data_IF_581013313317
#
_entry.id   IF_581013313317
#
_cell.length_a   1.000
_cell.length_b   1.000
_cell.length_c   1.000
_cell.angle_alpha   90.00
_cell.angle_beta   90.00
_cell.angle_gamma   90.00
#
_symmetry.space_group_name_H-M   'P 1'
#
loop_
_entity.id
_entity.type
_entity.pdbx_description
1 polymer ?
#
# COMPACT_ATOMS: atom_id res chain seq x y z
N UNK A 1 -14.46 -4.62 -16.16
CA UNK A 1 -15.45 -4.68 -14.82
C UNK A 1 -14.26 -5.29 -13.94
N UNK A 2 -14.00 -4.84 -12.45
CA UNK A 2 -12.97 -5.31 -11.52
C UNK A 2 -14.06 -5.58 -10.56
N UNK A 3 -14.52 -7.35 -10.56
CA UNK A 3 -15.22 -6.95 -9.50
C UNK A 3 -14.38 -7.37 -8.18
N UNK A 4 -13.84 -6.55 -7.16
CA UNK A 4 -13.77 -6.46 -5.98
C UNK A 4 -14.55 -5.57 -4.85
N UNK A 5 -15.44 -5.52 -5.20
CA UNK A 5 -16.28 -5.25 -4.05
C UNK A 5 -17.27 -5.90 -3.65
N UNK A 6 -17.27 -5.65 -2.47
CA UNK A 6 -18.28 -6.58 -1.12
C UNK A 6 -19.47 -5.66 -1.40
N UNK A 7 -20.92 -6.40 -2.09
CA UNK A 7 -22.55 -5.55 -2.11
C UNK A 7 -22.86 -5.81 -1.13
N UNK A 8 -22.58 -7.24 -0.17
CA UNK A 8 -23.17 -7.22 0.56
C UNK A 8 -22.72 -8.46 1.82
N UNK A 9 -22.80 -8.38 3.34
CA UNK A 9 -22.83 -9.18 4.14
C UNK A 9 -23.33 -10.32 4.99
N UNK A 10 -22.87 -11.11 4.68
CA UNK A 10 -23.57 -12.30 5.21
C UNK A 10 -23.67 -12.68 6.84
N UNK A 11 -24.86 -12.74 7.94
CA UNK A 11 -24.47 -13.00 8.73
C UNK A 11 -25.16 -14.34 8.93
N UNK A 12 -25.41 -15.51 10.39
CA UNK A 12 -26.20 -16.05 10.72
C UNK A 12 -27.81 -15.79 10.56
N UNK A 13 -28.27 -14.91 10.67
CA UNK A 13 -29.57 -14.35 10.40
C UNK A 13 -30.04 -13.57 9.16
N UNK A 14 -29.68 -12.74 8.28
CA UNK A 14 -29.87 -11.98 7.10
C UNK A 14 -28.35 -12.36 6.18
N UNK A 15 -28.83 -11.19 5.08
CA UNK A 15 -27.67 -10.56 4.74
C UNK A 15 -27.63 -8.97 4.16
N UNK A 16 -26.98 -8.32 4.66
CA UNK A 16 -27.13 -6.90 5.20
C UNK A 16 -26.00 -5.99 4.02
N UNK A 17 -26.54 -5.06 3.80
CA UNK A 17 -25.65 -3.71 2.61
C UNK A 17 -24.59 -3.01 3.83
N UNK A 18 -24.97 -3.16 5.00
CA UNK A 18 -23.88 -2.74 5.73
C UNK A 18 -23.07 -3.26 7.10
N UNK A 19 -21.91 -3.30 7.41
CA UNK A 19 -21.20 -4.30 8.02
C UNK A 19 -21.11 -3.15 9.87
N UNK A 20 -22.09 -3.30 10.82
CA UNK A 20 -21.93 -2.74 11.95
C UNK A 20 -20.11 -3.26 12.37
N UNK A 21 -20.03 -1.90 12.81
CA UNK A 21 -18.08 -1.70 13.33
C UNK A 21 -18.34 -1.18 14.91
N UNK A 22 -17.30 -1.27 15.74
CA UNK A 22 -17.37 -0.66 17.14
C UNK A 22 -16.83 0.98 16.89
N UNK A 23 -17.54 1.85 17.81
CA UNK A 23 -17.17 3.18 17.90
C UNK A 23 -15.99 3.60 17.02
N UNK A 24 -15.54 4.41 15.86
CA UNK A 24 -13.60 4.71 15.51
C UNK A 24 -13.47 5.59 16.66
N UNK A 25 -12.05 5.35 17.32
CA UNK A 25 -11.47 5.92 17.94
C UNK A 25 -10.39 6.97 17.33
N UNK A 26 -9.97 8.24 16.98
CA UNK A 26 -9.46 8.88 16.47
C UNK A 26 -7.73 8.40 16.70
N UNK A 27 -7.43 8.50 17.60
CA UNK A 27 -5.99 7.66 18.29
C UNK A 27 -5.61 6.73 18.00
N UNK A 28 -6.43 5.67 17.79
CA UNK A 28 -6.30 4.12 17.57
C UNK A 28 -6.74 3.45 16.10
N UNK A 29 -5.57 3.07 15.94
CA UNK A 29 -5.76 1.83 14.55
C UNK A 29 -6.88 1.19 14.61
N UNK A 30 -8.07 0.82 13.36
CA UNK A 30 -9.17 0.14 13.60
C UNK A 30 -8.90 -1.21 12.37
N UNK A 31 -8.71 -2.15 12.76
CA UNK A 31 -8.56 -3.11 11.72
C UNK A 31 -9.60 -4.05 11.75
N UNK A 32 -9.94 -4.67 10.58
CA UNK A 32 -10.98 -5.52 10.13
C UNK A 32 -10.47 -6.77 9.63
N UNK A 33 -10.46 -7.80 9.89
CA UNK A 33 -10.17 -8.90 9.20
C UNK A 33 -10.89 -10.07 8.59
N UNK A 34 -10.82 -10.18 6.96
CA UNK A 34 -11.73 -11.27 6.68
C UNK A 34 -10.64 -12.99 6.45
N UNK A 35 -11.57 -13.32 6.96
CA UNK A 35 -11.40 -14.77 7.11
C UNK A 35 -11.48 -15.73 5.64
N UNK A 36 -11.10 -16.89 5.80
CA UNK A 36 -11.44 -18.29 4.85
C UNK A 36 -11.43 -17.77 3.25
N UNK A 37 -10.58 -16.25 3.27
CA UNK A 37 -9.58 -16.07 1.99
C UNK A 37 -8.80 -17.11 1.48
N UNK A 38 -9.30 -17.74 0.18
CA UNK A 38 -8.33 -18.10 -0.79
C UNK A 38 -7.84 -17.98 -2.20
N UNK A 39 -7.01 -18.95 -2.90
CA UNK A 39 -6.71 -18.26 -4.27
C UNK A 39 -7.41 -17.37 -4.70
N UNK A 40 -6.89 -16.24 -5.32
CA UNK A 40 -7.48 -14.96 -6.06
C UNK A 40 -7.66 -14.00 -5.74
N UNK A 41 -7.54 -14.02 -4.12
CA UNK A 41 -7.83 -12.63 -2.84
C UNK A 41 -5.96 -11.32 -2.97
N UNK A 42 -5.11 -12.93 -3.03
CA UNK A 42 -4.11 -12.35 -2.67
C UNK A 42 -3.34 -11.75 -4.47
N UNK A 43 -3.90 -12.47 -5.32
CA UNK A 43 -3.47 -12.50 -6.63
C UNK A 43 -4.17 -11.13 -7.14
N UNK A 44 -5.67 -10.80 -6.78
CA UNK A 44 -6.37 -9.66 -7.34
C UNK A 44 -5.59 -8.50 -6.62
N UNK A 45 -4.84 -8.63 -5.86
CA UNK A 45 -4.00 -7.06 -5.24
C UNK A 45 -2.50 -6.82 -5.81
N UNK A 46 -1.99 -8.09 -5.93
CA UNK A 46 -0.25 -8.26 -6.46
C UNK A 46 -0.21 -7.48 -7.78
N UNK A 47 1.21 -7.59 -7.86
CA UNK A 47 1.65 -7.20 -9.66
C UNK A 47 1.03 -7.28 -10.59
N UNK A 48 0.25 -8.25 -10.99
CA UNK A 48 -0.48 -7.99 -11.98
C UNK A 48 -1.54 -7.26 -12.62
N UNK A 49 -1.78 -6.45 -11.27
CA UNK A 49 -3.03 -5.37 -11.02
C UNK A 49 -2.01 -4.29 -10.60
N UNK A 50 -0.46 -3.94 -10.62
CA UNK A 50 0.25 -3.18 -10.43
C UNK A 50 -0.30 -2.46 -8.56
N UNK A 51 -0.20 -3.42 -8.17
CA UNK A 51 -0.70 -2.99 -6.84
C UNK A 51 0.42 -3.17 -5.93
N UNK A 52 1.19 -4.63 -6.06
CA UNK A 52 2.08 -5.05 -5.43
C UNK A 52 1.48 -5.69 -4.26
N UNK A 53 2.37 -6.94 -4.19
CA UNK A 53 1.94 -7.87 -2.99
C UNK A 53 1.69 -6.94 -1.08
N UNK A 54 1.37 -7.17 -0.87
CA UNK A 54 0.69 -6.83 0.88
C UNK A 54 1.65 -7.36 1.54
N UNK A 55 2.05 -6.78 2.82
CA UNK A 55 2.85 -7.43 4.16
C UNK A 55 1.95 -8.47 4.58
N UNK A 56 3.02 -9.71 4.41
CA UNK A 56 2.24 -11.28 4.94
C UNK A 56 3.33 -11.37 5.98
N UNK A 57 2.44 -12.16 6.84
CA UNK A 57 2.84 -13.53 7.68
C UNK A 57 2.61 -14.58 7.69
N UNK A 58 3.40 -15.19 7.67
CA UNK A 58 3.17 -16.91 7.62
C UNK A 58 2.81 -17.51 9.58
N UNK A 59 1.77 -17.82 9.69
CA UNK A 59 1.60 -18.28 10.74
C UNK A 59 1.63 -19.57 11.08
N UNK A 60 1.80 -20.75 12.14
CA UNK A 60 1.36 -21.64 12.49
C UNK A 60 0.48 -21.54 13.79
N UNK A 61 -0.08 -22.90 14.12
CA UNK A 61 -0.90 -22.90 15.53
C UNK A 61 -0.60 -23.89 16.04
N UNK A 62 -0.43 -24.06 17.18
CA UNK A 62 -0.17 -25.37 17.85
C UNK A 62 -1.00 -25.07 19.27
N UNK A 63 -1.15 -25.90 20.13
CA UNK A 63 -2.27 -26.41 21.24
C UNK A 63 -1.79 -25.30 22.32
N UNK A 64 -0.54 -24.56 22.52
CA UNK A 64 -0.22 -24.01 22.95
C UNK A 64 0.19 -22.35 22.49
N UNK A 65 -0.51 -22.23 21.26
CA UNK A 65 -1.32 -20.93 21.05
C UNK A 65 -0.66 -20.33 19.35
N UNK A 66 0.41 -19.78 19.05
CA UNK A 66 0.77 -19.54 17.55
C UNK A 66 2.25 -19.27 17.51
N UNK A 67 2.66 -19.47 16.37
CA UNK A 67 4.41 -19.27 16.28
C UNK A 67 4.03 -18.53 14.81
N UNK A 68 5.29 -17.36 14.82
CA UNK A 68 5.82 -16.35 13.49
C UNK A 68 6.47 -16.98 13.09
N UNK A 69 6.04 -17.85 11.86
CA UNK A 69 7.48 -18.55 11.00
C UNK A 69 8.10 -17.63 10.27
N UNK A 70 7.40 -16.38 9.44
CA UNK A 70 8.09 -15.47 8.49
C UNK A 70 7.87 -14.37 8.81
N UNK A 71 7.92 -13.24 8.15
CA UNK A 71 7.50 -11.84 8.10
C UNK A 71 7.94 -11.85 6.73
N UNK A 72 6.88 -11.19 5.70
CA UNK A 72 7.23 -10.96 4.22
C UNK A 72 6.74 -9.57 4.05
N UNK A 73 7.80 -8.20 4.13
CA UNK A 73 7.68 -7.31 3.67
C UNK A 73 6.65 -7.03 2.11
N UNK A 74 5.91 -6.22 1.74
CA UNK A 74 5.32 -6.31 0.78
C UNK A 74 6.10 -5.35 -0.35
N UNK A 75 5.79 -4.75 -1.60
CA UNK A 75 6.15 -4.11 -2.47
C UNK A 75 6.23 -2.67 -2.23
N UNK A 76 7.36 -1.84 -3.01
CA UNK A 76 7.27 -0.54 -2.81
C UNK A 76 6.96 0.36 -3.89
N UNK A 77 6.44 1.07 -4.37
CA UNK A 77 5.95 1.94 -5.38
C UNK A 77 7.32 1.56 -6.63
N UNK A 78 8.33 1.86 -5.97
CA UNK A 78 9.68 1.75 -7.04
C UNK A 78 9.44 0.25 -7.67
N UNK A 79 9.41 -0.38 -6.94
CA UNK A 79 9.40 -2.25 -7.11
C UNK A 79 8.57 -2.44 -7.95
N UNK A 80 7.10 -2.07 -7.95
CA UNK A 80 6.13 -1.58 -9.31
C UNK A 80 6.18 -1.28 -10.28
N UNK A 81 7.17 0.43 -10.25
CA UNK A 81 7.37 0.41 -11.87
C UNK A 81 8.84 -0.01 -11.98
N UNK A 82 9.53 -0.67 -11.60
CA UNK A 82 10.93 -1.10 -12.08
C UNK A 82 10.05 -2.39 -12.52
N UNK A 83 9.45 -2.49 -11.88
CA UNK A 83 8.29 -4.14 -13.06
C UNK A 83 7.78 -4.34 -14.42
N UNK A 84 7.38 -2.63 -14.18
CA UNK A 84 6.62 -1.95 -15.87
C UNK A 84 7.94 -1.21 -16.37
N UNK A 85 8.98 -1.31 -16.03
CA UNK A 85 10.35 -1.28 -16.75
C UNK A 85 10.41 0.36 -16.81
N UNK A 86 10.07 1.20 -15.82
CA UNK A 86 10.32 2.45 -15.59
C UNK A 86 11.14 2.35 -14.09
N UNK A 87 12.51 3.43 -14.78
CA UNK A 87 13.52 3.47 -13.33
C UNK A 87 13.52 4.28 -13.10
N UNK A 88 13.23 3.67 -11.23
CA UNK A 88 13.66 4.83 -10.02
C UNK A 88 14.10 5.63 -9.95
N UNK A 89 15.23 5.23 -10.35
CA UNK A 89 16.74 6.45 -10.10
C UNK A 89 16.57 7.45 -11.24
N UNK A 90 16.23 6.71 -12.18
CA UNK A 90 16.21 8.45 -13.62
C UNK A 90 14.73 8.65 -13.76
N UNK A 91 13.73 8.27 -12.96
CA UNK A 91 12.47 9.42 -12.19
C UNK A 91 13.05 10.26 -11.19
N UNK A 92 13.65 9.99 -10.13
CA UNK A 92 14.32 10.85 -8.66
C UNK A 92 15.07 12.09 -9.87
N UNK A 93 16.33 11.62 -10.85
CA UNK A 93 17.23 12.40 -10.99
C UNK A 93 16.54 13.69 -12.59
N UNK A 94 15.04 12.89 -13.17
CA UNK A 94 15.00 14.25 -13.82
C UNK A 94 14.19 14.91 -13.18
N UNK A 95 13.12 14.95 -11.92
CA UNK A 95 12.73 15.27 -11.25
C UNK A 95 14.06 16.33 -10.34
N UNK A 96 15.14 15.95 -9.72
CA UNK A 96 16.00 16.73 -9.37
C UNK A 96 16.72 18.00 -10.43
N UNK A 97 16.67 17.75 -11.43
CA UNK A 97 17.05 18.48 -12.84
C UNK A 97 16.07 19.39 -12.58
N UNK A 98 14.38 19.41 -13.01
CA UNK A 98 13.55 20.59 -12.73
C UNK A 98 13.16 20.98 -11.57
N UNK A 99 13.40 20.87 -10.34
CA UNK A 99 13.36 21.29 -9.24
C UNK A 99 15.05 22.36 -9.22
N UNK A 100 16.11 22.01 -9.63
CA UNK A 100 17.11 22.66 -9.62
C UNK A 100 16.96 23.94 -10.82
N UNK A 101 16.52 23.78 -11.49
CA UNK A 101 16.08 24.56 -12.68
C UNK A 101 14.95 25.95 -12.57
N UNK A 102 13.99 25.14 -11.45
CA UNK A 102 12.94 26.18 -10.96
C UNK A 102 13.39 27.21 -9.51
N UNK A 103 14.23 26.52 -8.95
CA UNK A 103 14.84 27.38 -8.20
C UNK A 103 16.01 28.56 -8.70
N UNK A 104 16.69 28.18 -9.78
CA UNK A 104 17.33 28.62 -10.63
C UNK A 104 16.53 29.89 -10.92
N UNK A 105 15.83 29.77 -11.64
CA UNK A 105 14.73 30.76 -12.06
C UNK A 105 13.49 31.25 -11.11
N UNK A 106 14.09 31.56 -9.87
CA UNK A 106 13.28 32.14 -8.96
C UNK A 106 11.98 31.96 -8.91
N UNK A 107 11.44 30.56 -9.36
CA UNK A 107 10.13 29.85 -9.35
C UNK A 107 9.81 29.17 -8.28
N UNK A 108 10.70 28.72 -7.67
CA UNK A 108 10.55 27.88 -5.89
C UNK A 108 11.79 28.35 -5.31
N UNK A 109 11.98 28.35 -3.95
CA UNK A 109 12.90 28.37 -2.96
C UNK A 109 13.23 27.21 -3.07
N UNK A 110 14.44 27.63 -2.11
CA UNK A 110 15.28 26.05 -1.87
C UNK A 110 14.87 25.10 -0.91
N UNK A 111 13.73 25.55 0.30
CA UNK A 111 13.29 24.89 0.95
C UNK A 111 12.19 23.94 0.44
N UNK A 112 11.36 24.62 -0.11
CA UNK A 112 10.15 24.49 -1.04
C UNK A 112 10.93 23.09 -2.24
N UNK A 113 11.79 23.41 -2.76
CA UNK A 113 12.59 22.43 -3.52
C UNK A 113 13.36 21.41 -2.98
N UNK A 114 13.44 21.41 -2.25
CA UNK A 114 14.00 20.16 -0.92
C UNK A 114 12.80 19.19 -0.59
N UNK A 115 11.45 20.02 0.33
CA UNK A 115 10.66 19.19 0.53
C UNK A 115 9.98 18.79 0.09
N UNK A 116 9.78 18.88 -1.77
CA UNK A 116 9.40 18.70 -2.90
C UNK A 116 10.12 16.81 -3.07
N UNK A 117 11.05 17.46 -3.16
CA UNK A 117 12.22 16.10 -3.83
C UNK A 117 12.02 14.93 -2.43
N UNK A 118 12.21 15.42 -1.30
CA UNK A 118 11.83 14.47 -0.09
C UNK A 118 10.80 13.79 -0.09
N UNK A 119 9.42 14.49 -0.26
CA UNK A 119 7.96 13.77 -0.55
C UNK A 119 8.12 13.18 -1.17
N UNK A 120 8.64 13.19 -2.55
CA UNK A 120 8.49 12.49 -3.59
C UNK A 120 9.42 11.56 -3.46
N UNK A 121 10.56 11.17 -2.98
CA UNK A 121 11.20 9.64 -2.98
C UNK A 121 10.75 9.38 -1.73
N UNK A 122 10.10 9.92 -0.60
CA UNK A 122 9.07 9.03 0.30
C UNK A 122 8.55 8.05 -0.11
N UNK A 123 7.57 8.82 -1.12
CA UNK A 123 6.60 8.24 -1.79
C UNK A 123 6.79 7.51 -2.68
N UNK A 124 7.83 7.22 -3.73
CA UNK A 124 8.38 6.67 -4.66
C UNK A 124 8.90 5.24 -3.76
N UNK A 125 9.58 5.30 -2.50
CA UNK A 125 10.38 4.20 -1.74
C UNK A 125 9.18 3.72 -1.15
N UNK A 126 8.17 4.56 -0.83
CA UNK A 126 6.96 3.94 0.27
C UNK A 126 6.48 2.95 -0.22
N UNK A 127 5.26 1.84 1.04
CA UNK A 127 4.62 0.87 0.68
C UNK A 127 3.54 1.28 -0.26
N UNK A 128 3.07 0.43 -1.27
CA UNK A 128 2.18 0.43 -2.06
C UNK A 128 0.92 0.92 -1.90
N UNK A 129 0.54 0.05 -0.37
CA UNK A 129 -0.82 0.52 0.18
C UNK A 129 -0.47 1.64 1.20
N UNK A 130 -2.00 2.36 1.67
CA UNK A 130 -2.32 3.47 2.65
C UNK A 130 -1.54 2.89 3.73
N UNK A 131 -0.99 3.63 4.45
CA UNK A 131 -0.71 2.65 6.33
C UNK A 131 -1.58 4.56 6.76
#
# INVERSE_FOLDING_TARGET
MCIRDSANFISTRNVAHYLPVHTLKKTEPYYVAVFLVGAYQEILGDMHNLFGDTNAVHVSVNEKGYNIEQIIDGETVAEVLDYVQYNPKKLVRTLETWVTKSVKEGKISLEEGKEFLSNYRSGLYGYTYLE
#
